data_IF_597531713121
#
_entry.id   IF_597531713121
#
_cell.length_a   1.000
_cell.length_b   1.000
_cell.length_c   1.000
_cell.angle_alpha   90.00
_cell.angle_beta   90.00
_cell.angle_gamma   90.00
#
_symmetry.space_group_name_H-M   'P 1'
#
loop_
_entity.id
_entity.type
_entity.pdbx_description
1 polymer ?
#
# COMPACT_ATOMS: atom_id res chain seq x y z
N UNK A 1 -6.83 -76.14 -50.06
CA UNK A 1 -5.91 -75.10 -49.65
C UNK A 1 -6.07 -73.97 -49.48
N UNK A 2 -6.27 -73.62 -47.84
CA UNK A 2 -6.55 -72.37 -47.26
C UNK A 2 -5.93 -71.64 -46.72
N UNK A 3 -5.19 -70.56 -47.46
CA UNK A 3 -4.49 -69.20 -46.97
C UNK A 3 -5.09 -68.39 -45.73
N UNK A 4 -4.83 -68.32 -44.98
CA UNK A 4 -5.16 -67.92 -43.80
C UNK A 4 -4.33 -66.42 -43.54
N UNK A 5 -4.82 -65.25 -43.87
CA UNK A 5 -4.00 -64.27 -43.79
C UNK A 5 -4.88 -63.17 -42.44
N UNK A 6 -3.55 -63.21 -41.49
CA UNK A 6 -3.87 -62.93 -40.19
C UNK A 6 -3.52 -61.06 -40.25
N UNK A 7 -4.67 -60.35 -39.79
CA UNK A 7 -4.35 -58.84 -40.13
C UNK A 7 -3.79 -58.37 -38.67
N UNK A 8 -3.25 -58.43 -38.44
CA UNK A 8 -2.45 -57.45 -37.38
C UNK A 8 -3.06 -55.86 -37.59
N UNK A 9 -3.88 -55.60 -36.70
CA UNK A 9 -4.48 -54.31 -36.38
C UNK A 9 -3.55 -53.38 -35.23
N UNK A 10 -2.38 -52.97 -35.45
CA UNK A 10 -1.54 -52.22 -34.17
C UNK A 10 -2.28 -51.41 -33.80
N UNK A 11 -2.68 -50.78 -32.62
CA UNK A 11 -3.45 -49.88 -32.09
C UNK A 11 -2.37 -48.62 -31.86
N UNK A 12 -1.86 -47.68 -31.99
CA UNK A 12 -1.10 -46.71 -31.85
C UNK A 12 -2.53 -45.74 -30.83
N UNK A 13 -1.58 -46.33 -29.98
CA UNK A 13 -2.09 -45.03 -28.69
C UNK A 13 -1.71 -43.78 -28.33
N UNK A 14 -1.60 -43.03 -29.14
CA UNK A 14 -1.13 -41.35 -29.29
C UNK A 14 -1.27 -40.91 -27.69
N UNK A 15 -0.17 -40.95 -26.88
CA UNK A 15 -0.55 -40.39 -25.94
C UNK A 15 -0.53 -38.98 -26.22
N UNK A 16 -1.54 -38.11 -26.13
CA UNK A 16 -1.62 -36.67 -26.15
C UNK A 16 -0.79 -36.33 -24.25
N UNK A 17 0.71 -35.74 -24.84
CA UNK A 17 1.78 -35.04 -24.01
C UNK A 17 0.46 -33.44 -23.47
N UNK A 18 -0.32 -33.35 -22.91
CA UNK A 18 -0.67 -32.00 -22.40
C UNK A 18 0.31 -31.45 -21.89
N UNK A 19 0.99 -30.56 -22.74
CA UNK A 19 2.35 -29.10 -22.12
C UNK A 19 1.29 -28.43 -21.51
N UNK A 20 1.44 -28.79 -19.93
CA UNK A 20 0.79 -27.87 -19.03
C UNK A 20 1.58 -26.42 -19.38
N UNK A 21 0.58 -25.66 -20.10
CA UNK A 21 0.58 -24.49 -20.30
C UNK A 21 1.23 -23.73 -18.99
N UNK A 22 2.57 -23.15 -18.41
CA UNK A 22 2.96 -22.08 -17.36
C UNK A 22 1.81 -21.17 -17.60
N UNK A 23 1.17 -21.33 -16.53
CA UNK A 23 0.14 -19.83 -16.10
C UNK A 23 0.61 -18.43 -16.52
N UNK A 24 0.20 -17.83 -17.66
CA UNK A 24 0.97 -16.42 -17.51
C UNK A 24 1.06 -15.82 -15.86
N UNK A 25 2.29 -14.74 -16.03
CA UNK A 25 2.51 -14.29 -14.21
C UNK A 25 1.72 -13.42 -14.02
N UNK A 26 0.96 -13.55 -12.82
CA UNK A 26 0.08 -12.16 -11.90
C UNK A 26 0.78 -10.84 -11.86
N UNK A 27 0.49 -9.97 -12.88
CA UNK A 27 0.94 -8.92 -12.69
C UNK A 27 0.22 -7.79 -11.49
N UNK A 28 1.43 -7.43 -10.32
CA UNK A 28 1.01 -6.79 -9.38
C UNK A 28 1.89 -5.76 -9.47
N UNK A 29 0.91 -4.27 -9.43
CA UNK A 29 1.89 -2.80 -9.09
C UNK A 29 2.00 -2.46 -7.62
N UNK A 30 3.23 -2.09 -7.62
CA UNK A 30 3.58 -1.90 -5.77
C UNK A 30 4.71 -0.63 -5.81
N UNK A 31 4.37 0.06 -4.63
CA UNK A 31 5.26 0.44 -3.99
C UNK A 31 6.75 -0.21 -3.64
N UNK A 32 7.96 0.62 -4.23
CA UNK A 32 9.02 -0.52 -3.78
C UNK A 32 9.35 -0.96 -2.08
N UNK A 33 9.36 -0.31 -0.78
CA UNK A 33 9.29 -0.42 0.24
C UNK A 33 8.05 0.08 1.04
N UNK A 34 6.84 -1.19 1.51
CA UNK A 34 7.10 -2.00 1.85
C UNK A 34 6.64 -3.21 1.08
N UNK A 35 5.88 -2.72 0.03
CA UNK A 35 4.95 -3.77 -0.70
C UNK A 35 5.64 -5.07 -1.83
N UNK A 36 6.62 -4.24 -2.66
CA UNK A 36 7.77 -4.97 -3.25
C UNK A 36 7.91 -6.13 -2.40
N UNK A 37 8.46 -5.69 -1.15
CA UNK A 37 9.39 -6.35 -0.41
C UNK A 37 8.47 -7.70 0.13
N UNK A 38 7.83 -7.38 0.40
CA UNK A 38 6.37 -8.20 1.01
C UNK A 38 6.28 -9.36 -0.26
N UNK A 39 5.82 -8.72 -1.34
CA UNK A 39 5.54 -9.51 -2.74
C UNK A 39 6.47 -10.68 -2.72
N UNK A 40 8.17 -10.04 -2.92
CA UNK A 40 9.58 -10.54 -2.89
C UNK A 40 9.22 -11.72 -1.86
N UNK A 41 8.76 -11.51 -0.79
CA UNK A 41 9.24 -12.61 0.22
C UNK A 41 7.94 -13.55 0.15
N UNK A 42 7.06 -12.88 -0.57
CA UNK A 42 5.95 -14.62 -0.33
C UNK A 42 6.41 -15.29 -1.86
N UNK A 43 6.48 -14.37 -3.00
CA UNK A 43 7.14 -15.25 -3.67
C UNK A 43 8.25 -16.51 -3.98
N UNK A 44 9.43 -15.34 -2.97
CA UNK A 44 10.68 -16.76 -2.89
C UNK A 44 10.69 -17.48 -2.08
N UNK A 45 9.59 -17.47 -0.69
CA UNK A 45 9.77 -18.40 0.53
C UNK A 45 8.02 -18.85 0.34
N UNK A 46 6.80 -18.24 -0.05
CA UNK A 46 5.78 -19.38 0.35
C UNK A 46 5.40 -20.08 -0.85
N UNK A 47 5.54 -19.25 -2.06
CA UNK A 47 4.84 -19.79 -3.41
C UNK A 47 5.74 -19.53 -4.42
N UNK A 48 6.79 -20.39 -4.70
CA UNK A 48 7.95 -20.32 -5.42
C UNK A 48 7.05 -20.83 -6.98
N UNK A 49 6.16 -21.61 -6.89
CA UNK A 49 5.13 -21.87 -8.00
C UNK A 49 4.05 -20.82 -8.58
N UNK A 50 3.44 -19.72 -7.95
CA UNK A 50 3.32 -18.70 -7.91
C UNK A 50 4.00 -17.89 -8.59
N UNK A 51 3.63 -17.34 -10.14
CA UNK A 51 5.02 -16.87 -10.88
C UNK A 51 3.92 -14.97 -10.81
N UNK A 52 4.92 -14.27 -9.97
CA UNK A 52 4.20 -13.01 -10.15
C UNK A 52 5.59 -12.31 -10.64
N UNK A 53 4.94 -11.35 -11.60
CA UNK A 53 5.57 -9.94 -11.68
C UNK A 53 5.43 -8.78 -11.58
N UNK A 54 6.19 -8.64 -10.34
CA UNK A 54 6.21 -7.12 -9.61
C UNK A 54 6.78 -6.06 -10.34
N UNK A 55 5.73 -5.05 -10.42
CA UNK A 55 5.95 -3.73 -11.03
C UNK A 55 5.79 -3.05 -9.99
N UNK A 56 7.26 -2.22 -9.61
CA UNK A 56 7.44 -1.41 -8.87
C UNK A 56 7.67 -0.11 -9.36
N UNK A 57 6.95 0.73 -8.94
CA UNK A 57 6.36 2.62 -9.25
C UNK A 57 6.94 3.11 -8.03
N UNK A 58 7.22 4.60 -8.85
CA UNK A 58 7.43 5.55 -8.02
C UNK A 58 7.07 6.41 -8.85
N UNK A 59 6.73 8.41 -8.19
CA UNK A 59 6.30 9.22 -8.57
C UNK A 59 5.10 9.38 -9.17
N UNK A 60 4.34 10.00 -10.14
CA UNK A 60 3.49 10.02 -10.78
C UNK A 60 2.80 8.64 -11.56
N UNK A 61 2.79 7.90 -11.25
CA UNK A 61 2.26 6.79 -11.62
C UNK A 61 0.90 6.36 -11.38
N UNK A 62 0.04 6.17 -11.69
CA UNK A 62 -1.32 5.82 -11.49
C UNK A 62 -1.55 4.59 -11.17
N UNK A 63 -1.83 3.48 -9.84
CA UNK A 63 -1.47 2.25 -10.18
C UNK A 63 -3.24 1.61 -10.28
N UNK A 64 -4.36 2.82 -9.94
CA UNK A 64 -5.58 2.16 -10.02
C UNK A 64 -5.79 2.22 -12.08
N UNK A 65 -5.36 2.93 -11.97
CA UNK A 65 -5.65 3.18 -13.80
C UNK A 65 -4.83 1.99 -14.70
N UNK A 66 -3.75 1.70 -13.95
CA UNK A 66 -2.94 0.63 -14.65
C UNK A 66 -3.88 -1.23 -14.59
N UNK A 67 -4.44 -1.07 -13.68
CA UNK A 67 -4.91 -2.14 -13.33
C UNK A 67 -6.82 -1.83 -14.15
N UNK A 68 -7.35 -0.99 -14.43
CA UNK A 68 -8.43 -0.84 -14.69
C UNK A 68 -8.22 -1.21 -16.80
N UNK A 69 -7.09 -0.48 -17.25
CA UNK A 69 -6.35 -0.36 -18.61
C UNK A 69 -5.99 -1.97 -18.97
N UNK A 70 -6.12 -2.89 -18.12
CA UNK A 70 -5.52 -4.17 -18.34
C UNK A 70 -4.03 -4.03 -18.60
N UNK A 71 -3.29 -2.99 -18.45
CA UNK A 71 -1.81 -2.89 -18.31
C UNK A 71 -1.15 -3.91 -16.99
N UNK A 72 -1.92 -4.33 -15.47
CA UNK A 72 -1.70 -4.91 -14.55
C UNK A 72 -3.07 -5.64 -14.35
N UNK A 73 -3.04 -6.78 -13.10
CA UNK A 73 -3.80 -7.83 -12.74
C UNK A 73 -4.43 -7.13 -11.38
N UNK A 74 -3.69 -6.99 -11.38
CA UNK A 74 -3.43 -6.38 -9.18
C UNK A 74 -2.64 -5.04 -9.03
N UNK A 75 -3.31 -4.18 -7.77
CA UNK A 75 -2.31 -3.52 -7.05
C UNK A 75 -1.74 -3.69 -5.86
N UNK A 76 -1.26 -3.20 -5.15
CA UNK A 76 -0.52 -3.14 -3.86
C UNK A 76 0.50 -2.03 -3.46
N UNK A 77 -0.94 -0.80 -3.05
CA UNK A 77 0.29 0.02 -2.42
C UNK A 77 -0.38 1.38 -1.41
N UNK A 78 -2.15 0.74 -1.45
CA UNK A 78 -2.98 1.68 -0.83
C UNK A 78 -3.84 1.35 0.07
N UNK A 79 -4.42 2.38 0.95
CA UNK A 79 -5.73 1.99 1.89
C UNK A 79 -6.94 1.88 1.27
N UNK A 80 -8.09 1.64 1.87
CA UNK A 80 -8.92 2.06 1.77
C UNK A 80 -9.52 3.25 1.42
N UNK A 81 -9.18 4.01 2.29
CA UNK A 81 -10.20 5.89 2.08
C UNK A 81 -9.40 6.11 0.79
N UNK A 82 -8.23 6.25 0.49
CA UNK A 82 -7.37 6.23 -0.77
C UNK A 82 -8.46 6.06 -1.81
N UNK A 83 -8.25 4.37 -2.19
CA UNK A 83 -8.97 3.35 -2.92
C UNK A 83 -10.19 4.16 -3.23
N UNK A 84 -11.27 4.34 -2.01
CA UNK A 84 -12.44 4.63 -2.45
C UNK A 84 -12.82 6.28 -3.04
N UNK A 85 -11.88 7.15 -2.42
CA UNK A 85 -11.59 8.67 -3.39
C UNK A 85 -11.49 8.46 -4.85
N UNK A 86 -10.35 7.24 -5.10
CA UNK A 86 -10.10 7.07 -6.65
C UNK A 86 -11.22 6.41 -7.22
N UNK A 87 -11.96 5.45 -6.81
CA UNK A 87 -12.85 4.91 -7.50
C UNK A 87 -14.46 6.06 -7.82
N UNK A 88 -14.54 6.84 -6.96
CA UNK A 88 -15.54 8.12 -6.82
C UNK A 88 -15.09 8.87 -8.30
N UNK A 89 -13.66 9.11 -8.66
CA UNK A 89 -13.18 9.88 -9.56
C UNK A 89 -12.82 9.01 -10.56
N UNK A 90 -12.64 7.85 -10.58
CA UNK A 90 -12.18 7.26 -11.68
C UNK A 90 -14.29 6.74 -12.00
N UNK A 91 -15.42 6.80 -11.66
CA UNK A 91 -16.36 6.65 -11.82
C UNK A 91 -16.62 4.91 -11.87
N UNK A 92 -15.55 3.91 -11.40
CA UNK A 92 -15.76 2.58 -11.14
C UNK A 92 -15.81 2.06 -10.23
N UNK A 93 -15.62 0.68 -9.70
CA UNK A 93 -15.26 0.14 -8.23
C UNK A 93 -14.26 -1.15 -8.70
N UNK A 94 -13.61 -1.08 -7.51
CA UNK A 94 -12.48 -2.24 -7.37
C UNK A 94 -13.10 -3.18 -6.32
N UNK A 95 -11.77 -4.69 -6.64
CA UNK A 95 -12.65 -5.58 -5.75
C UNK A 95 -11.15 -5.21 -4.59
N UNK A 96 -11.02 -5.56 -3.55
CA UNK A 96 -10.29 -5.55 -1.96
C UNK A 96 -10.39 -6.94 -2.01
N UNK A 97 -9.03 -7.44 -1.80
CA UNK A 97 -8.91 -9.10 -2.18
C UNK A 97 -8.08 -9.78 -0.53
N UNK A 98 -7.33 -8.67 -0.04
CA UNK A 98 -6.52 -8.83 1.16
C UNK A 98 -6.62 -7.20 1.99
N UNK A 99 -6.16 -7.41 3.07
CA UNK A 99 -6.04 -6.39 4.51
C UNK A 99 -4.75 -6.60 4.84
N UNK A 100 -3.39 -5.92 4.35
CA UNK A 100 -2.43 -6.65 4.75
C UNK A 100 -1.81 -6.18 6.32
N UNK A 101 -1.51 -5.17 6.44
CA UNK A 101 -0.43 -3.95 7.22
C UNK A 101 -1.02 -2.91 6.76
N UNK A 102 -0.64 -2.59 8.35
CA UNK A 102 -0.78 -0.64 8.40
C UNK A 102 1.34 0.32 8.83
N UNK A 103 1.01 1.22 7.76
CA UNK A 103 2.03 2.36 7.90
C UNK A 103 1.81 3.57 7.91
N UNK A 104 1.86 3.46 9.44
CA UNK A 104 1.90 4.75 10.33
C UNK A 104 2.50 5.98 9.79
N UNK A 105 1.70 6.76 9.91
CA UNK A 105 1.96 8.16 8.87
C UNK A 105 2.61 8.99 10.50
N UNK A 106 3.45 9.91 10.13
CA UNK A 106 4.25 9.96 11.10
C UNK A 106 5.07 12.20 10.73
N UNK A 107 5.31 12.13 11.78
CA UNK A 107 5.28 13.99 12.05
C UNK A 107 7.03 14.18 12.43
N UNK A 108 7.71 14.62 10.91
CA UNK A 108 9.16 14.37 10.89
C UNK A 108 9.95 15.57 10.89
N UNK A 109 10.79 16.21 11.57
CA UNK A 109 11.94 17.52 11.51
C UNK A 109 13.24 17.36 11.45
N UNK A 110 13.88 17.91 10.69
CA UNK A 110 14.98 18.35 10.74
C UNK A 110 15.62 19.64 11.66
N UNK A 111 14.81 20.21 12.27
CA UNK A 111 14.87 21.75 12.95
C UNK A 111 14.61 21.65 14.13
N UNK A 112 13.70 21.12 14.81
CA UNK A 112 13.32 19.98 16.01
C UNK A 112 13.24 19.23 16.52
N UNK A 113 13.86 18.95 17.87
CA UNK A 113 13.95 17.51 18.74
C UNK A 113 12.62 17.06 19.41
N UNK A 114 11.76 18.13 19.11
CA UNK A 114 10.22 18.02 20.05
C UNK A 114 9.16 18.75 19.23
N UNK A 115 8.32 18.11 19.26
CA UNK A 115 6.46 19.17 19.22
C UNK A 115 6.87 20.41 19.83
N UNK A 116 7.01 20.23 21.12
CA UNK A 116 6.93 21.90 21.78
C UNK A 116 7.47 22.72 21.07
N UNK A 117 9.01 22.56 21.06
CA UNK A 117 9.92 23.34 20.15
C UNK A 117 9.36 23.92 18.85
N UNK A 118 8.40 23.58 18.39
CA UNK A 118 7.82 24.16 17.34
C UNK A 118 7.71 25.74 17.58
N UNK A 119 8.49 26.63 16.40
CA UNK A 119 7.91 27.83 16.66
C UNK A 119 6.66 28.28 15.86
N UNK A 120 6.24 29.49 16.27
CA UNK A 120 4.83 30.17 16.31
C UNK A 120 5.10 30.68 14.73
N UNK A 121 4.14 30.05 14.30
CA UNK A 121 4.29 30.33 12.23
C UNK A 121 5.34 29.62 11.46
N UNK A 122 5.54 28.60 12.34
CA UNK A 122 6.34 27.06 11.68
C UNK A 122 5.30 26.68 10.49
N UNK A 123 6.38 26.25 8.67
CA UNK A 123 5.77 25.74 8.15
C UNK A 123 5.62 24.10 8.21
N UNK A 124 4.37 23.54 7.97
CA UNK A 124 4.47 22.07 8.09
C UNK A 124 3.82 21.81 6.76
N UNK A 125 4.24 21.03 6.01
CA UNK A 125 4.19 20.30 5.44
C UNK A 125 3.57 18.88 5.12
N UNK A 126 2.15 19.16 4.27
CA UNK A 126 1.57 18.03 3.59
C UNK A 126 1.00 17.33 2.62
N UNK A 127 0.74 16.19 2.53
CA UNK A 127 0.61 15.34 1.02
C UNK A 127 -0.49 16.12 0.75
N UNK A 128 -0.27 16.46 -0.78
CA UNK A 128 -1.35 16.97 -1.85
C UNK A 128 -2.69 15.95 -2.23
N UNK A 129 -2.50 15.13 -1.60
CA UNK A 129 -3.69 13.99 -1.56
C UNK A 129 -4.50 14.55 -0.69
N UNK A 130 -6.04 13.86 -1.26
CA UNK A 130 -6.96 14.84 -0.25
C UNK A 130 -7.43 14.28 1.06
N UNK A 131 -7.14 12.31 1.10
CA UNK A 131 -7.33 11.28 1.53
C UNK A 131 -6.51 11.95 3.06
N UNK A 132 -4.81 11.65 2.47
CA UNK A 132 -3.33 12.10 3.27
C UNK A 132 -3.29 13.73 3.87
N UNK A 133 -3.95 14.32 3.13
CA UNK A 133 -3.87 15.25 3.85
C UNK A 133 -4.54 15.12 5.05
N UNK A 134 -5.97 14.90 4.97
CA UNK A 134 -7.01 14.88 6.38
C UNK A 134 -6.30 14.19 7.42
N UNK A 135 -5.59 13.12 7.03
CA UNK A 135 -5.31 12.18 7.65
C UNK A 135 -4.34 12.51 8.49
N UNK A 136 -3.14 13.56 7.81
CA UNK A 136 -1.97 14.18 8.42
C UNK A 136 -2.79 15.17 9.34
N UNK A 137 -3.61 15.94 9.29
CA UNK A 137 -4.77 17.22 9.96
C UNK A 137 -5.15 16.25 11.02
N UNK A 138 -5.13 14.95 11.16
CA UNK A 138 -6.02 14.42 12.46
C UNK A 138 -5.04 13.85 13.32
N UNK A 139 -3.76 13.58 12.69
CA UNK A 139 -2.47 13.05 12.83
C UNK A 139 -2.27 14.68 14.27
N UNK A 140 -1.60 15.98 13.44
CA UNK A 140 -1.31 16.53 13.90
C UNK A 140 -2.54 17.23 15.19
N UNK A 141 -4.25 16.81 14.65
CA UNK A 141 -4.68 17.40 16.36
C UNK A 141 -4.37 16.19 17.36
N UNK A 142 -4.35 14.73 17.12
CA UNK A 142 -4.09 13.63 18.12
C UNK A 142 -2.62 14.28 18.74
N UNK A 143 -1.42 15.07 18.04
CA UNK A 143 -0.56 15.72 18.78
C UNK A 143 -0.69 17.00 19.85
N UNK A 144 -1.60 17.56 19.45
CA UNK A 144 -1.94 18.95 20.40
C UNK A 144 -1.49 19.97 19.67
N UNK A 145 -0.73 19.39 18.19
CA UNK A 145 -0.92 20.89 17.18
C UNK A 145 -1.70 22.05 17.15
N UNK A 146 -3.08 21.14 17.16
CA UNK A 146 -4.28 21.65 15.87
C UNK A 146 -5.20 21.15 16.64
N UNK A 147 -6.61 21.65 16.45
CA UNK A 147 -7.86 21.12 16.63
C UNK A 147 -8.99 21.68 15.47
N UNK A 148 -9.45 20.57 15.01
CA UNK A 148 -10.29 20.21 13.70
C UNK A 148 -11.93 20.75 14.40
N UNK A 149 -12.68 21.70 13.73
CA UNK A 149 -14.03 21.80 14.15
C UNK A 149 -14.77 20.65 14.32
N UNK A 150 -15.69 20.24 14.69
CA UNK A 150 -16.63 19.33 15.69
C UNK A 150 -17.38 18.49 14.53
N UNK A 151 -16.80 17.11 13.90
CA UNK A 151 -17.61 16.47 12.80
C UNK A 151 -16.66 16.60 11.72
N UNK A 152 -15.40 17.39 11.84
CA UNK A 152 -14.39 17.62 10.29
C UNK A 152 -13.41 16.34 10.98
N UNK A 153 -12.98 15.39 11.60
CA UNK A 153 -12.17 14.24 11.85
C UNK A 153 -12.27 13.32 10.67
N UNK A 154 -12.92 13.56 10.00
CA UNK A 154 -13.21 12.66 8.89
C UNK A 154 -11.89 12.46 7.39
N UNK A 155 -12.83 11.82 6.71
CA UNK A 155 -11.61 11.46 5.41
C UNK A 155 -11.43 12.51 4.68
N UNK A 156 -11.80 14.13 4.47
CA UNK A 156 -12.10 14.99 3.56
C UNK A 156 -11.76 15.89 4.45
N UNK A 157 -11.05 16.20 5.63
CA UNK A 157 -10.95 17.61 6.28
C UNK A 157 -9.86 18.76 5.52
N UNK A 158 -10.20 19.51 5.43
CA UNK A 158 -8.67 20.66 5.36
C UNK A 158 -8.63 21.74 5.41
N UNK A 159 -7.72 22.25 5.72
CA UNK A 159 -7.46 23.36 6.37
C UNK A 159 -8.12 24.23 6.93
N UNK A 160 -9.73 25.06 5.97
CA UNK A 160 -10.30 25.63 6.13
C UNK A 160 -11.22 25.00 7.67
N UNK A 161 -10.97 23.59 7.95
CA UNK A 161 -11.54 23.30 8.85
C UNK A 161 -11.05 22.96 10.44
N UNK A 162 -10.03 24.06 10.21
CA UNK A 162 -9.01 23.63 11.80
C UNK A 162 -9.34 24.78 12.33
N UNK A 163 -10.59 24.68 13.62
CA UNK A 163 -11.24 25.53 14.95
C UNK A 163 -9.65 26.30 15.30
N UNK A 164 -8.70 25.74 15.62
CA UNK A 164 -7.45 26.06 16.46
C UNK A 164 -6.60 25.71 15.78
N UNK A 165 -5.31 26.91 16.44
CA UNK A 165 -4.13 26.84 15.66
C UNK A 165 -3.20 27.54 16.63
N UNK A 166 -3.32 27.28 17.85
CA UNK A 166 -2.05 27.97 18.54
C UNK A 166 -1.15 28.52 18.25
N UNK A 167 -0.11 28.04 17.73
CA UNK A 167 1.44 27.78 17.19
C UNK A 167 1.09 28.74 16.03
N UNK A 168 -0.32 29.45 15.30
CA UNK A 168 -0.57 29.93 13.58
C UNK A 168 0.43 28.92 12.76
N UNK A 169 0.82 27.84 12.71
CA UNK A 169 1.33 26.46 11.64
C UNK A 169 0.17 27.06 10.16
N UNK A 170 1.68 27.40 9.45
CA UNK A 170 1.45 27.52 8.04
C UNK A 170 1.72 26.28 7.39
N UNK A 171 0.71 25.61 6.45
CA UNK A 171 0.60 24.50 5.64
C UNK A 171 0.59 24.67 3.96
N UNK A 172 1.76 23.39 3.58
CA UNK A 172 1.97 23.50 2.37
C UNK A 172 1.97 22.15 1.69
N UNK A 173 0.99 21.98 0.48
CA UNK A 173 0.77 20.94 0.02
C UNK A 173 1.67 20.20 -0.89
N UNK A 174 3.10 19.25 -0.20
CA UNK A 174 4.00 18.63 -1.55
C UNK A 174 3.23 17.19 -1.61
N UNK A 175 3.42 16.91 -3.08
CA UNK A 175 3.63 15.40 -3.67
C UNK A 175 4.12 14.37 -2.41
N UNK A 176 3.06 13.21 -2.33
CA UNK A 176 3.78 12.54 -1.51
C UNK A 176 5.35 11.84 -1.28
N UNK A 177 6.14 11.56 -2.58
CA UNK A 177 7.21 11.12 -2.45
C UNK A 177 8.23 12.24 -2.50
N UNK A 178 7.76 13.33 -2.26
CA UNK A 178 8.37 14.54 -2.26
C UNK A 178 8.66 15.31 -0.37
N UNK A 179 7.47 14.58 0.45
CA UNK A 179 7.71 14.91 1.40
C UNK A 179 8.75 14.25 2.38
N UNK A 180 9.63 13.75 2.14
CA UNK A 180 10.48 13.60 2.81
C UNK A 180 11.91 14.53 2.20
N UNK A 181 11.78 15.40 0.68
CA UNK A 181 12.90 16.23 0.72
C UNK A 181 11.99 17.53 1.10
N UNK A 182 11.27 17.86 1.39
CA UNK A 182 10.50 19.13 2.00
C UNK A 182 10.97 19.15 3.66
N UNK A 183 11.74 18.02 4.76
CA UNK A 183 12.35 18.36 5.74
C UNK A 183 13.40 19.58 5.61
N UNK A 184 13.75 19.98 4.28
CA UNK A 184 15.11 20.65 4.41
C UNK A 184 14.69 22.21 4.42
N UNK A 185 13.59 22.35 3.87
CA UNK A 185 12.86 23.61 3.79
C UNK A 185 11.47 23.93 4.68
N UNK A 186 10.93 23.28 5.40
CA UNK A 186 9.73 23.25 6.53
C UNK A 186 10.36 22.24 7.88
N UNK A 187 9.51 23.48 9.03
CA UNK A 187 9.80 22.99 10.24
C UNK A 187 9.72 21.53 10.77
N UNK A 188 8.27 20.91 9.70
CA UNK A 188 7.56 20.25 10.02
C UNK A 188 6.99 19.16 8.94
N UNK A 189 7.31 18.32 8.45
CA UNK A 189 7.05 17.32 7.43
C UNK A 189 6.16 16.10 8.21
N UNK A 190 4.34 15.82 7.22
CA UNK A 190 4.06 14.68 7.66
C UNK A 190 4.34 13.71 7.07
N UNK A 191 4.62 12.43 6.72
CA UNK A 191 5.25 11.69 6.03
C UNK A 191 4.55 10.19 6.07
N UNK A 192 4.21 9.57 4.86
CA UNK A 192 3.61 8.01 5.32
C UNK A 192 4.81 7.36 5.04
N UNK A 193 4.83 6.45 5.69
CA UNK A 193 5.49 5.49 6.18
C UNK A 193 6.45 4.80 5.30
N UNK A 194 5.48 4.40 3.77
CA UNK A 194 6.66 3.72 3.19
C UNK A 194 7.22 4.90 1.94
N UNK A 195 7.40 6.55 2.06
CA UNK A 195 8.38 7.28 1.77
C UNK A 195 9.26 7.82 3.06
N UNK A 196 8.78 7.27 4.19
CA UNK A 196 10.09 7.32 4.70
C UNK A 196 10.54 6.29 5.10
N UNK A 197 10.42 5.35 4.80
CA UNK A 197 11.69 3.99 4.55
C UNK A 197 12.04 3.94 3.40
N UNK A 198 12.05 4.32 2.45
CA UNK A 198 12.36 4.79 0.92
C UNK A 198 13.43 5.86 1.00
N UNK A 199 13.23 7.04 2.23
CA UNK A 199 14.17 8.29 2.38
C UNK A 199 15.45 7.39 3.23
N UNK A 200 14.67 6.45 4.13
CA UNK A 200 16.43 5.81 5.12
C UNK A 200 15.69 6.25 6.56
N UNK A 201 14.44 7.28 6.63
CA UNK A 201 13.92 7.13 8.21
C UNK A 201 13.15 5.74 8.45
N UNK A 202 13.87 5.54 9.66
CA UNK A 202 13.10 4.87 10.66
C UNK A 202 11.73 5.39 11.18
N UNK A 203 10.08 4.90 10.57
CA UNK A 203 9.23 5.58 11.71
C UNK A 203 8.94 5.55 13.03
N UNK A 204 9.38 3.93 13.34
CA UNK A 204 9.67 3.81 15.11
C UNK A 204 10.49 4.99 15.78
N UNK A 205 11.86 5.42 15.41
CA UNK A 205 12.67 5.94 15.59
C UNK A 205 12.84 7.45 15.61
N UNK A 206 12.39 8.25 14.06
CA UNK A 206 12.90 9.10 13.56
C UNK A 206 11.46 10.28 13.65
N UNK A 207 10.39 9.66 13.92
CA UNK A 207 9.39 10.28 13.96
C UNK A 207 9.09 11.13 15.39
N UNK A 208 8.73 12.44 15.34
CA UNK A 208 8.67 13.01 16.64
C UNK A 208 6.78 13.07 17.10
N UNK A 209 6.29 12.10 16.39
CA UNK A 209 4.47 11.38 16.75
C UNK A 209 4.29 10.92 15.54
N UNK A 210 4.00 9.72 16.24
CA UNK A 210 3.40 8.46 15.39
C UNK A 210 1.62 8.33 15.49
N UNK A 211 1.31 7.66 14.24
CA UNK A 211 -0.13 7.43 13.95
C UNK A 211 -0.16 6.18 14.94
N UNK A 212 -1.06 6.12 15.16
CA UNK A 212 -1.19 4.26 16.14
C UNK A 212 -1.69 3.44 15.10
N UNK A 213 -1.64 2.15 15.42
CA UNK A 213 -1.84 1.09 14.50
C UNK A 213 -3.18 0.81 14.81
N UNK A 214 -3.64 0.65 16.14
CA UNK A 214 -4.83 -0.09 16.25
C UNK A 214 -6.74 0.87 15.97
N UNK A 215 -7.15 -0.16 15.56
CA UNK A 215 -8.45 0.21 14.92
C UNK A 215 -8.21 1.59 13.80
N UNK A 216 -7.09 1.18 12.77
CA UNK A 216 -6.28 2.13 12.17
C UNK A 216 -6.88 1.69 10.49
N UNK A 217 -7.93 2.58 10.38
CA UNK A 217 -8.44 2.27 8.69
C UNK A 217 -7.46 2.40 7.71
N UNK A 218 -6.72 2.63 7.91
CA UNK A 218 -5.30 3.50 6.43
C UNK A 218 -4.58 2.00 6.64
N UNK A 219 -5.18 0.56 7.06
CA UNK A 219 -4.49 -0.63 6.08
C UNK A 219 -4.41 -0.70 4.51
N UNK A 220 -3.50 -0.96 4.59
CA UNK A 220 -3.53 -1.65 2.80
C UNK A 220 -3.25 -2.50 2.55
N UNK A 221 -4.00 -2.72 1.40
CA UNK A 221 -4.43 -3.71 0.66
C UNK A 221 -4.16 -4.33 -0.85
N UNK A 222 -4.27 -5.29 -0.98
CA UNK A 222 -4.24 -6.15 -2.38
C UNK A 222 -5.51 -5.83 -3.09
N UNK A 223 -5.39 -5.07 -3.93
CA UNK A 223 -6.58 -4.21 -4.92
C UNK A 223 -6.58 -5.00 -6.12
N UNK A 224 -7.70 -5.81 -7.05
CA UNK A 224 -7.94 -5.92 -7.96
C UNK A 224 -9.24 -5.59 -8.85
N UNK A 225 -9.63 -5.66 -10.57
CA UNK A 225 -10.81 -6.01 -10.78
C UNK A 225 -11.76 -6.36 -9.89
N UNK A 226 -13.16 -5.88 -10.44
CA UNK A 226 -13.97 -6.95 -10.61
C UNK A 226 -14.17 -8.47 -10.91
N UNK A 227 -13.81 -8.02 -12.16
CA UNK A 227 -13.56 -9.88 -12.99
C UNK A 227 -12.64 -10.50 -12.70
N UNK A 228 -11.18 -9.95 -12.30
CA UNK A 228 -10.42 -10.67 -11.35
C UNK A 228 -10.92 -11.13 -9.84
N UNK A 229 -11.23 -10.59 -9.48
CA UNK A 229 -11.60 -10.40 -7.82
C UNK A 229 -11.79 -12.57 -7.61
N UNK A 230 -12.23 -13.26 -8.48
CA UNK A 230 -12.44 -14.41 -8.49
C UNK A 230 -11.25 -15.65 -8.97
N UNK A 231 -10.19 -14.88 -9.67
CA UNK A 231 -9.20 -15.13 -10.03
C UNK A 231 -8.39 -16.13 -9.28
N UNK A 232 -7.94 -17.54 -9.31
CA UNK A 232 -7.31 -18.45 -8.43
C UNK A 232 -6.07 -17.90 -7.54
N UNK A 233 -5.38 -17.03 -8.49
CA UNK A 233 -3.97 -16.78 -8.40
C UNK A 233 -3.75 -15.34 -7.42
N UNK A 234 -5.19 -14.89 -7.62
CA UNK A 234 -5.51 -13.25 -7.02
C UNK A 234 -5.71 -14.15 -5.49
N UNK A 235 -6.69 -14.90 -5.20
CA UNK A 235 -7.01 -15.34 -4.31
C UNK A 235 -5.82 -16.19 -3.26
N UNK A 236 -5.00 -16.88 -4.08
CA UNK A 236 -3.89 -17.65 -3.63
C UNK A 236 -2.89 -16.11 -3.05
N UNK A 237 -2.47 -15.36 -3.76
CA UNK A 237 -1.60 -13.96 -3.52
C UNK A 237 -2.50 -13.82 -2.14
N UNK A 238 -3.74 -12.90 -2.21
CA UNK A 238 -4.25 -12.45 -0.38
C UNK A 238 -4.18 -13.11 0.25
N UNK A 239 -4.50 -14.76 0.37
CA UNK A 239 -4.21 -15.82 1.25
C UNK A 239 -2.61 -15.67 1.68
N UNK A 240 -1.98 -16.05 1.13
CA UNK A 240 -0.32 -15.91 1.63
C UNK A 240 -0.12 -14.39 1.92
N UNK A 241 -0.50 -13.07 1.63
CA UNK A 241 -0.33 -11.76 1.84
C UNK A 241 -0.77 -11.60 3.84
N UNK A 242 -1.94 -12.65 3.63
CA UNK A 242 -2.59 -12.79 5.00
C UNK A 242 -1.96 -13.46 6.26
N UNK A 243 -0.73 -14.21 5.80
CA UNK A 243 -0.47 -15.62 6.41
C UNK A 243 0.39 -15.11 7.77
N UNK A 244 0.42 -16.27 8.84
CA UNK A 244 1.11 -15.81 9.81
C UNK A 244 2.53 -15.67 9.32
N UNK A 245 3.13 -16.62 8.75
CA UNK A 245 4.67 -16.46 7.65
C UNK A 245 4.90 -14.96 7.36
N UNK A 246 4.20 -14.09 6.73
CA UNK A 246 4.29 -13.09 6.14
C UNK A 246 4.05 -11.62 7.16
N UNK A 247 3.35 -12.18 8.46
CA UNK A 247 2.85 -11.16 9.36
C UNK A 247 4.22 -10.88 10.45
N UNK A 248 5.11 -12.61 10.50
CA UNK A 248 6.65 -13.25 11.10
C UNK A 248 7.47 -11.86 10.29
N UNK A 249 7.21 -12.46 9.24
CA UNK A 249 8.07 -11.56 8.37
C UNK A 249 8.44 -9.81 8.51
N UNK A 250 7.22 -9.91 8.23
CA UNK A 250 6.77 -7.89 8.31
C UNK A 250 7.22 -7.29 9.55
N UNK A 251 7.09 -8.03 10.95
CA UNK A 251 7.52 -7.67 12.59
C UNK A 251 9.00 -7.83 12.31
N UNK A 252 9.70 -8.84 11.91
CA UNK A 252 11.55 -9.03 11.73
C UNK A 252 11.86 -8.27 11.20
N UNK A 253 11.44 -7.59 9.79
CA UNK A 253 11.64 -6.86 8.48
C UNK A 253 11.51 -5.46 9.03
N UNK A 254 10.68 -5.18 9.61
CA UNK A 254 10.15 -3.37 10.25
C UNK A 254 10.14 -3.22 11.35
N UNK A 255 10.15 -3.97 12.21
CA UNK A 255 10.26 -3.85 13.31
C UNK A 255 9.92 -2.83 14.11
N UNK A 256 8.11 -2.58 13.87
CA UNK A 256 7.44 -1.20 14.04
C UNK A 256 7.16 -0.27 13.31
N UNK A 257 7.91 -0.18 12.32
CA UNK A 257 7.77 0.63 11.50
C UNK A 257 6.49 0.30 10.19
N UNK A 258 6.36 -0.70 10.01
CA UNK A 258 5.42 -1.40 9.48
C UNK A 258 4.18 -2.65 10.49
N UNK A 259 3.60 -2.78 10.74
CA UNK A 259 2.48 -3.37 11.55
C UNK A 259 1.46 -4.03 10.87
N UNK A 260 1.84 -5.74 10.65
CA UNK A 260 0.81 -6.44 10.12
C UNK A 260 -0.47 -6.51 10.65
N UNK A 261 -1.71 -5.92 10.53
CA UNK A 261 -2.85 -6.43 10.33
C UNK A 261 -3.55 -7.92 11.00
N UNK A 262 -3.96 -8.50 11.55
CA UNK A 262 -4.39 -9.43 12.50
C UNK A 262 -5.39 -10.16 11.90
N UNK A 263 -5.37 -11.52 11.25
CA UNK A 263 -6.47 -11.91 11.12
C UNK A 263 -7.62 -11.90 12.24
N UNK A 264 -8.20 -11.40 12.59
CA UNK A 264 -9.88 -11.03 13.08
C UNK A 264 -10.23 -12.64 12.69
#
# INVERSE_FOLDING_TARGET
MLNRRVLLTGSLAMLAASTARAAAPLRVVASSVPHAEILGFVQDKLAPDLPLRIIEISGDIFPNRLILDGDADANFFQHVPYLRAEEAELGVRFAVTATVHVEPLGLYSRRVRSLADLPKGATVALSNNVTNFSRGLKLLQENGLIRLAPGRDGTFATAADIAENPKFLGFVEVAPPQLPRSLDDVALSVINGNYALEAGLDPAKDSLGLERAENNPYANVLVTTQALAQDGRVLRLATLLQSSETAAFIRARYRGSVIPVARG
#
